data_IF_599567416365
#
_entry.id   IF_599567416365
#
_cell.length_a   1.000
_cell.length_b   1.000
_cell.length_c   1.000
_cell.angle_alpha   90.00
_cell.angle_beta   90.00
_cell.angle_gamma   90.00
#
_symmetry.space_group_name_H-M   'P 1'
#
loop_
_entity.id
_entity.type
_entity.pdbx_description
1 polymer ?
#
# COMPACT_ATOMS: atom_id res chain seq x y z
N UNK A 1 -6.89 -3.42 -5.76
CA UNK A 1 -6.06 -4.36 -5.39
C UNK A 1 -6.13 -5.72 -5.29
N UNK A 2 -5.13 -6.72 -5.39
CA UNK A 2 -5.87 -8.61 -5.09
C UNK A 2 -5.15 -8.53 -3.64
N UNK A 3 -5.97 -8.47 -2.78
CA UNK A 3 -4.97 -9.27 -1.48
C UNK A 3 -4.23 -10.19 -1.41
N UNK A 4 -4.87 -11.35 -2.47
CA UNK A 4 -4.31 -12.44 -2.39
C UNK A 4 -2.60 -12.44 -2.62
N UNK A 5 -2.79 -11.45 -3.74
CA UNK A 5 -1.44 -11.29 -4.28
C UNK A 5 -0.14 -11.16 -3.23
N UNK A 6 -0.65 -9.67 -2.53
CA UNK A 6 -0.08 -9.59 -1.19
C UNK A 6 0.30 -10.55 -0.50
N UNK A 7 -0.69 -11.59 0.29
CA UNK A 7 -0.27 -12.42 1.30
C UNK A 7 0.59 -13.45 0.09
N UNK A 8 0.88 -13.91 -1.05
CA UNK A 8 1.56 -15.07 -1.13
C UNK A 8 2.95 -14.50 -1.64
N UNK A 9 3.10 -13.17 -1.88
CA UNK A 9 4.32 -12.18 -2.18
C UNK A 9 5.02 -12.27 -0.67
N UNK A 10 4.27 -11.92 0.26
CA UNK A 10 4.63 -11.48 1.92
C UNK A 10 5.00 -12.91 2.54
N UNK A 11 4.80 -13.83 2.10
CA UNK A 11 5.03 -14.96 2.67
C UNK A 11 6.44 -15.58 2.31
N UNK A 12 6.17 -15.57 0.85
CA UNK A 12 7.98 -16.20 -0.05
C UNK A 12 8.59 -14.66 0.38
N UNK A 13 8.21 -13.37 0.72
CA UNK A 13 9.75 -12.96 1.44
C UNK A 13 10.00 -13.23 2.99
N UNK A 14 8.83 -13.50 3.35
CA UNK A 14 8.96 -13.97 5.59
C UNK A 14 9.51 -15.15 4.88
N UNK A 15 9.39 -16.38 4.22
CA UNK A 15 10.34 -17.13 3.79
C UNK A 15 11.87 -17.19 4.14
N UNK A 16 12.23 -16.30 2.83
CA UNK A 16 13.38 -15.33 2.50
C UNK A 16 14.13 -14.91 3.60
N UNK A 17 13.29 -14.23 4.71
CA UNK A 17 13.98 -13.46 5.95
C UNK A 17 14.29 -14.94 7.32
N UNK A 18 13.06 -15.69 7.14
CA UNK A 18 13.27 -16.48 7.72
C UNK A 18 14.86 -17.70 7.71
N UNK A 19 15.08 -17.82 5.89
CA UNK A 19 16.35 -18.73 5.97
C UNK A 19 17.44 -18.05 6.18
N UNK A 20 17.32 -16.22 5.80
CA UNK A 20 18.74 -15.64 5.73
C UNK A 20 18.86 -14.48 6.65
N UNK A 21 17.81 -14.44 7.36
CA UNK A 21 18.36 -13.55 8.44
C UNK A 21 17.92 -14.11 9.80
N UNK A 22 17.06 -15.07 9.83
CA UNK A 22 16.95 -16.25 10.73
C UNK A 22 15.97 -15.70 12.13
N UNK A 23 15.73 -14.29 12.45
CA UNK A 23 14.95 -14.75 13.86
C UNK A 23 13.51 -14.58 13.10
N UNK A 24 12.59 -15.38 13.60
CA UNK A 24 11.12 -15.49 12.68
C UNK A 24 10.27 -14.90 13.09
N UNK A 25 10.58 -13.86 14.27
CA UNK A 25 9.97 -12.19 14.25
C UNK A 25 10.34 -11.67 12.92
N UNK A 26 11.58 -11.61 12.38
CA UNK A 26 11.90 -11.14 11.33
C UNK A 26 11.16 -11.11 10.28
N UNK A 27 10.74 -12.53 9.79
CA UNK A 27 10.01 -12.92 8.44
C UNK A 27 8.46 -13.00 9.32
N UNK A 28 8.44 -12.66 10.26
CA UNK A 28 6.75 -11.91 10.93
C UNK A 28 6.36 -10.67 10.47
N UNK A 29 7.50 -10.12 11.03
CA UNK A 29 7.31 -8.27 10.31
C UNK A 29 6.98 -7.99 9.22
N UNK A 30 7.68 -8.97 8.20
CA UNK A 30 8.40 -8.76 6.61
C UNK A 30 6.59 -8.64 6.12
N UNK A 31 6.25 -9.76 7.04
CA UNK A 31 5.35 -10.65 6.21
C UNK A 31 3.65 -9.96 6.84
N UNK A 32 3.85 -9.21 7.68
CA UNK A 32 2.52 -8.59 8.36
C UNK A 32 2.53 -6.79 7.55
N UNK A 33 3.50 -6.47 7.85
CA UNK A 33 4.16 -5.08 7.34
C UNK A 33 3.31 -4.98 5.49
N UNK A 34 4.01 -6.32 4.92
CA UNK A 34 3.41 -6.10 3.28
C UNK A 34 1.88 -6.69 2.95
N UNK A 35 0.92 -7.03 4.17
CA UNK A 35 -0.26 -6.99 4.29
C UNK A 35 -1.00 -5.58 4.71
N UNK A 36 -0.50 -5.51 5.90
CA UNK A 36 -1.17 -4.23 6.38
C UNK A 36 -1.60 -3.45 6.36
N UNK A 37 -0.30 -3.21 5.57
CA UNK A 37 -0.25 -1.75 4.45
C UNK A 37 -1.72 -1.25 4.30
N UNK A 38 -2.37 -2.30 3.10
CA UNK A 38 -3.95 -2.36 3.16
C UNK A 38 -5.26 -1.44 3.87
N UNK A 39 -4.44 -2.01 4.92
CA UNK A 39 -5.53 -1.35 5.97
C UNK A 39 -5.90 0.35 6.33
N UNK A 40 -5.12 1.01 5.36
CA UNK A 40 -5.06 2.65 5.38
C UNK A 40 -5.98 2.72 4.42
N UNK A 41 -6.59 2.25 3.72
CA UNK A 41 -7.82 2.12 2.98
C UNK A 41 -9.20 1.69 3.75
N UNK A 42 -8.88 1.38 4.66
CA UNK A 42 -10.18 1.40 5.85
C UNK A 42 -10.86 2.99 5.34
N UNK A 43 -10.01 3.71 5.69
CA UNK A 43 -10.34 6.03 6.06
C UNK A 43 -11.10 5.84 4.76
N UNK A 44 -11.02 5.20 3.20
CA UNK A 44 -11.50 5.19 2.29
C UNK A 44 -13.09 4.85 2.47
N UNK A 45 -12.58 3.49 2.62
CA UNK A 45 -13.76 2.79 3.36
C UNK A 45 -15.00 3.49 3.85
N UNK A 46 -14.49 4.16 5.18
CA UNK A 46 -15.70 4.84 5.83
C UNK A 46 -16.24 6.11 5.46
N UNK A 47 -15.37 6.96 4.51
CA UNK A 47 -15.33 7.72 3.65
C UNK A 47 -17.06 8.13 2.72
N UNK A 48 -16.66 6.21 2.27
CA UNK A 48 -17.22 6.18 1.22
C UNK A 48 -18.66 5.81 1.68
N UNK A 49 -18.84 5.16 3.23
CA UNK A 49 -20.13 4.63 3.83
C UNK A 49 -19.89 4.40 5.27
N UNK A 50 -19.96 5.81 5.53
CA UNK A 50 -20.13 6.28 6.74
C UNK A 50 -21.22 5.72 7.77
N UNK A 51 -22.29 5.04 7.40
CA UNK A 51 -23.50 4.99 8.27
C UNK A 51 -23.56 2.81 8.27
N UNK A 52 -22.69 2.45 7.52
CA UNK A 52 -22.98 0.45 7.46
C UNK A 52 -22.27 0.32 8.11
N UNK A 53 -22.33 -0.95 8.83
CA UNK A 53 -21.63 -1.61 10.03
C UNK A 53 -20.25 -2.33 8.65
N UNK A 54 -19.03 -2.30 9.41
CA UNK A 54 -17.59 -2.97 8.78
C UNK A 54 -18.33 -4.45 8.09
N UNK A 55 -18.01 -4.36 6.81
CA UNK A 55 -17.89 -5.96 6.15
C UNK A 55 -16.95 -6.18 5.71
N UNK A 56 -16.36 -7.18 6.20
CA UNK A 56 -15.10 -7.61 5.58
C UNK A 56 -14.81 -7.92 4.04
N UNK A 57 -15.94 -8.51 3.32
CA UNK A 57 -16.16 -9.10 2.35
C UNK A 57 -15.99 -7.66 1.01
N UNK A 58 -17.11 -6.76 2.12
CA UNK A 58 -17.13 -5.44 0.64
C UNK A 58 -15.72 -4.73 1.02
N UNK A 59 -14.77 -4.99 2.03
CA UNK A 59 -13.42 -4.15 1.66
C UNK A 59 -12.69 -5.05 1.20
N UNK A 60 -12.78 -6.46 0.93
CA UNK A 60 -11.67 -7.01 0.17
C UNK A 60 -12.06 -6.93 -1.65
N UNK A 61 -13.30 -7.02 -1.64
CA UNK A 61 -14.03 -6.24 -2.44
C UNK A 61 -13.97 -4.95 -3.25
N UNK A 62 -13.43 -3.83 -2.76
CA UNK A 62 -13.61 -2.82 -2.83
C UNK A 62 -13.70 -2.19 -4.15
N UNK A 63 -13.10 -2.91 -5.22
CA UNK A 63 -13.05 -2.39 -6.61
C UNK A 63 -14.38 -2.76 -6.94
N UNK A 64 -15.43 -2.92 -6.55
CA UNK A 64 -16.77 -2.92 -6.60
C UNK A 64 -17.23 -1.49 -6.67
N UNK A 65 -16.75 -0.68 -5.36
CA UNK A 65 -16.96 0.75 -5.08
C UNK A 65 -16.46 1.47 -5.51
N UNK A 66 -15.22 1.24 -6.66
CA UNK A 66 -14.05 2.02 -6.76
C UNK A 66 -14.52 3.49 -7.83
N UNK A 67 -15.80 2.81 -8.39
CA UNK A 67 -16.93 4.56 -9.05
C UNK A 67 -17.25 5.15 -8.12
N UNK A 68 -17.12 4.79 -6.55
CA UNK A 68 -18.29 5.56 -5.63
C UNK A 68 -16.91 6.40 -4.77
N UNK A 69 -15.83 6.12 -5.10
CA UNK A 69 -14.50 6.56 -4.23
C UNK A 69 -14.84 7.85 -4.88
N UNK A 70 -14.55 8.92 -3.95
CA UNK A 70 -14.47 10.26 -4.29
C UNK A 70 -13.02 10.84 -3.85
N UNK A 71 -12.49 10.35 -2.67
CA UNK A 71 -11.04 10.85 -2.59
C UNK A 71 -10.03 9.47 -2.16
N UNK A 72 -9.03 9.82 -1.71
CA UNK A 72 -8.01 8.56 -1.44
C UNK A 72 -6.97 9.09 -0.56
N UNK A 73 -7.35 8.37 0.83
CA UNK A 73 -6.40 8.85 1.91
C UNK A 73 -5.85 7.92 2.41
N UNK A 74 -4.90 7.20 1.22
CA UNK A 74 -4.18 6.31 2.11
C UNK A 74 -2.40 6.83 1.98
N UNK A 75 -2.20 6.61 3.38
CA UNK A 75 -1.53 7.17 4.07
C UNK A 75 -0.16 6.14 3.60
N UNK A 76 -0.13 5.41 3.90
CA UNK A 76 1.15 4.15 4.09
C UNK A 76 1.96 3.66 2.58
N UNK A 77 0.65 3.94 1.38
CA UNK A 77 1.02 3.98 0.18
C UNK A 77 1.64 5.06 -0.04
N UNK A 78 2.83 5.33 0.63
CA UNK A 78 4.14 6.48 0.09
C UNK A 78 5.61 6.18 0.08
N UNK A 79 5.79 6.26 -1.23
CA UNK A 79 7.03 6.82 -1.72
C UNK A 79 8.36 6.89 -0.66
N UNK A 80 7.62 8.35 0.01
CA UNK A 80 8.20 8.90 1.06
C UNK A 80 8.51 8.49 2.49
N UNK A 81 7.67 7.52 2.96
CA UNK A 81 7.07 6.13 3.88
C UNK A 81 8.47 5.45 3.56
N UNK A 82 8.15 4.39 2.84
CA UNK A 82 9.10 3.71 2.39
C UNK A 82 10.84 4.16 2.33
N UNK A 83 11.15 5.63 1.52
CA UNK A 83 12.41 6.02 1.75
C UNK A 83 12.76 6.82 3.29
N UNK A 84 11.90 6.82 3.97
CA UNK A 84 12.19 7.19 5.29
C UNK A 84 13.03 6.02 6.13
N UNK A 85 11.96 4.77 5.70
CA UNK A 85 12.25 3.73 6.63
C UNK A 85 13.67 2.90 6.00
N UNK A 86 13.82 2.77 4.85
CA UNK A 86 15.20 2.58 4.38
C UNK A 86 16.40 3.53 4.71
N UNK A 87 15.67 4.94 4.54
CA UNK A 87 16.83 6.13 5.37
C UNK A 87 17.09 5.58 6.86
N UNK A 88 16.17 5.34 7.84
CA UNK A 88 16.13 5.00 8.83
C UNK A 88 16.92 3.40 9.03
N UNK A 89 16.84 2.28 8.15
CA UNK A 89 17.74 1.52 8.77
C UNK A 89 18.78 1.43 8.00
N UNK A 90 19.29 2.36 7.26
CA UNK A 90 20.74 3.10 6.86
C UNK A 90 21.15 3.32 8.07
N UNK A 91 21.20 4.36 8.51
CA UNK A 91 21.30 5.22 9.33
C UNK A 91 21.68 4.33 10.80
N UNK A 92 20.97 3.46 10.79
CA UNK A 92 20.72 2.42 12.01
C UNK A 92 21.56 1.67 11.89
N UNK A 93 22.21 1.61 10.60
CA UNK A 93 23.56 0.23 10.41
C UNK A 93 22.68 -1.34 10.11
N UNK A 94 21.40 -0.92 9.13
CA UNK A 94 20.83 -2.51 9.22
C UNK A 94 20.04 -3.09 10.48
N UNK A 95 19.66 -2.59 11.33
CA UNK A 95 18.77 -3.08 12.49
C UNK A 95 17.40 -3.66 11.89
N UNK A 96 17.49 -4.82 12.30
CA UNK A 96 16.73 -5.85 11.02
C UNK A 96 15.25 -5.73 11.26
N UNK A 97 14.62 -4.91 12.51
CA UNK A 97 13.43 -4.79 12.02
C UNK A 97 12.81 -3.51 11.35
N UNK A 98 13.59 -2.48 11.29
CA UNK A 98 13.37 -1.38 10.48
C UNK A 98 13.48 -1.64 9.05
N UNK A 99 14.33 -2.47 8.75
CA UNK A 99 14.99 -3.41 7.68
C UNK A 99 13.90 -4.39 7.43
N UNK A 100 12.83 -5.21 8.14
CA UNK A 100 11.85 -6.00 7.80
C UNK A 100 10.70 -5.28 7.41
N UNK A 101 10.28 -3.96 8.06
CA UNK A 101 9.42 -3.40 7.80
C UNK A 101 9.65 -2.90 6.23
N UNK A 102 10.23 -2.00 6.19
CA UNK A 102 10.53 -1.18 4.57
C UNK A 102 10.75 -2.41 3.74
N UNK A 103 11.20 -3.60 3.85
CA UNK A 103 11.47 -4.77 2.95
C UNK A 103 9.94 -5.36 2.58
N UNK A 104 8.80 -5.12 3.43
CA UNK A 104 7.75 -5.57 3.42
C UNK A 104 6.96 -4.64 2.45
N UNK A 105 6.88 -3.12 2.87
CA UNK A 105 6.30 -2.04 2.70
C UNK A 105 7.04 -2.25 1.14
N UNK A 106 7.86 -2.26 1.00
CA UNK A 106 8.45 -2.01 -0.62
C UNK A 106 7.96 -3.12 -1.43
N UNK A 107 7.74 -4.41 -1.27
CA UNK A 107 7.13 -5.12 -1.72
C UNK A 107 5.49 -5.18 -1.75
N UNK A 108 5.44 -4.64 -1.10
CA UNK A 108 3.67 -4.68 -1.27
C UNK A 108 3.62 -3.44 -2.60
N UNK A 109 3.95 -2.14 -2.28
CA UNK A 109 4.43 -0.97 -3.17
C UNK A 109 4.18 -1.88 -4.77
N UNK A 110 5.89 -2.15 -4.56
CA UNK A 110 5.97 -2.79 -5.92
C UNK A 110 4.74 -3.70 -6.99
N UNK A 111 4.28 -4.73 -5.93
CA UNK A 111 3.36 -5.00 -6.04
C UNK A 111 1.78 -4.59 -6.84
N UNK A 112 1.52 -3.20 -5.79
CA UNK A 112 0.69 -2.12 -6.19
C UNK A 112 0.78 -1.07 -7.46
N UNK A 113 2.33 -1.05 -8.27
CA UNK A 113 2.61 -0.30 -9.46
C UNK A 113 1.85 -0.76 -10.11
N UNK A 114 1.09 -1.88 -10.67
CA UNK A 114 0.46 -2.47 -11.56
C UNK A 114 -1.07 -1.98 -12.15
N UNK A 115 -1.28 -1.68 -10.42
CA UNK A 115 -3.13 -0.88 -10.50
C UNK A 115 -3.02 0.26 -10.90
N UNK A 116 -1.66 0.87 -10.97
CA UNK A 116 -1.83 2.52 -11.95
C UNK A 116 -2.52 2.16 -13.10
N UNK A 117 -1.57 1.32 -14.14
CA UNK A 117 -2.16 0.57 -15.11
C UNK A 117 -3.31 0.55 -15.87
N UNK A 118 -3.93 -0.73 -15.09
CA UNK A 118 -5.21 -1.12 -15.36
C UNK A 118 -5.79 -1.91 -13.99
N UNK A 119 -6.96 -1.61 -13.59
CA UNK A 119 -8.01 -0.64 -14.33
C UNK A 119 -8.07 1.00 -13.73
N UNK A 120 -7.58 1.49 -13.01
CA UNK A 120 -7.49 2.33 -12.41
C UNK A 120 -6.95 3.93 -13.15
N UNK A 121 -6.51 3.41 -13.89
CA UNK A 121 -5.53 4.75 -14.96
C UNK A 121 -5.25 5.91 -14.02
N UNK A 122 -4.28 5.90 -12.70
CA UNK A 122 -3.67 6.30 -12.08
C UNK A 122 -2.73 7.42 -12.53
N UNK A 123 -2.92 8.31 -12.12
CA UNK A 123 -1.04 8.79 -12.28
C UNK A 123 -0.07 8.53 -11.73
N UNK A 124 0.90 8.32 -11.54
CA UNK A 124 2.18 7.40 -10.92
C UNK A 124 2.80 7.83 -10.11
N UNK A 125 2.24 9.69 -10.02
CA UNK A 125 2.61 10.15 -8.54
C UNK A 125 2.09 10.03 -7.52
N UNK A 126 0.35 9.69 -7.58
CA UNK A 126 -0.76 8.92 -6.73
C UNK A 126 -0.15 8.46 -5.40
N UNK A 127 1.06 7.61 -6.14
CA UNK A 127 1.93 7.11 -4.84
C UNK A 127 2.98 7.80 -3.69
N UNK A 128 2.81 9.32 -3.75
CA UNK A 128 3.85 10.32 -3.26
C UNK A 128 2.23 10.80 -2.27
N UNK A 129 2.36 10.86 -1.40
CA UNK A 129 1.81 11.89 -0.03
C UNK A 129 1.58 12.83 -0.08
N UNK A 130 2.92 13.64 -0.43
CA UNK A 130 2.93 15.12 -1.04
C UNK A 130 2.01 15.28 -2.63
N UNK A 131 2.28 14.78 -3.67
CA UNK A 131 1.41 14.89 -4.54
C UNK A 131 -0.50 14.78 -3.96
N UNK A 132 -0.56 13.66 -3.54
CA UNK A 132 -1.95 13.90 -2.86
C UNK A 132 -2.34 15.00 -1.75
N UNK A 133 -1.66 15.32 -1.22
CA UNK A 133 -1.75 16.36 -0.32
C UNK A 133 -1.79 17.40 -1.18
N UNK A 134 -1.05 18.37 -2.30
CA UNK A 134 -1.24 18.85 -3.45
C UNK A 134 -2.50 18.95 -4.02
N UNK A 135 -3.02 17.53 -4.04
CA UNK A 135 -4.53 17.34 -5.23
C UNK A 135 -5.40 17.60 -4.78
N UNK A 136 -5.64 17.30 -3.06
CA UNK A 136 -6.40 18.01 -2.07
C UNK A 136 -6.92 15.92 -1.71
N UNK A 137 -6.30 15.38 -1.96
CA UNK A 137 -6.62 13.78 -2.07
C UNK A 137 -7.92 13.70 -2.60
N UNK A 138 -8.38 14.49 -4.08
CA UNK A 138 -9.59 13.70 -4.99
C UNK A 138 -9.29 13.32 -5.93
N UNK A 139 -9.62 12.07 -5.63
CA UNK A 139 -9.43 10.82 -7.00
C UNK A 139 -9.40 11.04 -8.13
N UNK A 140 -10.42 11.98 -8.39
CA UNK A 140 -10.87 12.90 -10.31
C UNK A 140 -9.41 13.34 -10.41
N UNK A 141 -8.47 14.33 -9.51
CA UNK A 141 -7.31 15.08 -9.92
C UNK A 141 -5.75 13.96 -9.45
N UNK A 142 -6.30 12.72 -9.64
CA UNK A 142 -5.36 11.97 -9.50
C UNK A 142 -5.39 10.94 -10.11
N UNK A 143 -6.20 10.65 -11.40
CA UNK A 143 -6.47 9.59 -12.47
C UNK A 143 -5.61 10.95 -13.88
N UNK A 144 -4.92 9.89 -14.70
CA UNK A 144 -4.34 10.23 -15.84
C UNK A 144 -5.37 10.99 -16.53
N UNK A 145 -5.03 12.42 -16.94
CA UNK A 145 -6.49 13.09 -18.14
C UNK A 145 -6.50 12.49 -19.31
N UNK A 146 -7.54 12.23 -19.17
CA UNK A 146 -7.83 11.41 -20.95
C UNK A 146 -7.56 13.05 -21.99
N UNK A 147 -6.07 13.01 -22.47
CA UNK A 147 -5.99 13.58 -24.20
C UNK A 147 -6.94 12.50 -24.73
N UNK A 148 -8.19 13.09 -24.83
CA UNK A 148 -8.76 12.40 -26.00
C UNK A 148 -7.69 12.83 -27.52
N UNK A 149 -7.19 11.71 -27.68
CA UNK A 149 -6.72 11.51 -29.18
C UNK A 149 -7.38 10.74 -29.93
#
# INVERSE_FOLDING_TARGET
>A
MRPLRHIIASAILGIGFLLFVKPAWAALIVFLTGIFIDLDHLVDFWALKPLLLFNIHDFLDAEKYDKQVKWIFVFFHSWELILGLWLWAVLGHWPIWPTAIAAGATLHMILDIDNLKHPYKMHPLTYFLIFRIIKKFKKANLQMCHSEA
#
